data_IF_912158176673
#
_entry.id   IF_912158176673
#
_cell.length_a   1.000
_cell.length_b   1.000
_cell.length_c   1.000
_cell.angle_alpha   90.00
_cell.angle_beta   90.00
_cell.angle_gamma   90.00
#
_symmetry.space_group_name_H-M   'P 1'
#
loop_
_entity.id
_entity.type
_entity.pdbx_description
1 polymer ?
2 non-polymer ?
3 water ?
#
# COMPACT_ATOMS: atom_id res chain seq x y z
N UNK A 4 -21.09 10.87 -11.57
CA UNK A 4 -19.88 11.48 -10.95
C UNK A 4 -18.97 12.14 -11.97
N UNK A 5 -17.83 11.50 -12.25
CA UNK A 5 -16.87 12.01 -13.22
C UNK A 5 -17.14 11.38 -14.59
N UNK A 6 -17.24 12.22 -15.62
CA UNK A 6 -17.52 11.77 -16.98
C UNK A 6 -16.26 11.25 -17.68
N UNK A 7 -16.42 10.18 -18.43
CA UNK A 7 -15.28 9.61 -19.15
C UNK A 7 -15.68 9.07 -20.53
N UNK A 8 -14.71 9.12 -21.44
CA UNK A 8 -14.87 8.66 -22.83
C UNK A 8 -15.05 7.15 -22.91
N UNK A 9 -15.90 6.69 -23.83
CA UNK A 9 -16.17 5.27 -23.98
C UNK A 9 -15.01 4.42 -24.50
N UNK A 10 -14.18 4.99 -25.35
CA UNK A 10 -13.05 4.26 -25.91
C UNK A 10 -11.98 4.05 -24.86
N UNK A 11 -11.84 5.02 -23.96
CA UNK A 11 -10.85 4.92 -22.90
C UNK A 11 -11.33 3.92 -21.86
N UNK A 12 -12.64 3.85 -21.65
CA UNK A 12 -13.21 2.91 -20.69
C UNK A 12 -12.87 1.49 -21.12
N UNK A 13 -13.24 1.15 -22.35
CA UNK A 13 -12.99 -0.17 -22.91
C UNK A 13 -11.51 -0.55 -22.86
N UNK A 14 -10.65 0.45 -23.04
CA UNK A 14 -9.22 0.22 -23.02
C UNK A 14 -8.63 0.05 -21.62
N UNK A 15 -9.10 0.85 -20.67
CA UNK A 15 -8.60 0.76 -19.29
C UNK A 15 -9.00 -0.56 -18.65
N UNK A 16 -10.25 -0.94 -18.82
CA UNK A 16 -10.75 -2.19 -18.25
C UNK A 16 -10.04 -3.39 -18.88
N UNK A 17 -9.77 -3.32 -20.17
CA UNK A 17 -9.09 -4.41 -20.87
C UNK A 17 -7.68 -4.59 -20.33
N UNK A 18 -6.93 -3.50 -20.27
CA UNK A 18 -5.57 -3.53 -19.77
C UNK A 18 -5.53 -4.00 -18.30
N UNK A 19 -6.49 -3.56 -17.49
CA UNK A 19 -6.55 -3.94 -16.07
C UNK A 19 -6.83 -5.42 -15.90
N UNK A 20 -7.84 -5.92 -16.59
CA UNK A 20 -8.22 -7.32 -16.50
C UNK A 20 -7.06 -8.22 -16.93
N UNK A 21 -6.30 -7.79 -17.93
CA UNK A 21 -5.18 -8.58 -18.43
C UNK A 21 -4.07 -8.65 -17.39
N UNK A 22 -3.92 -7.59 -16.60
CA UNK A 22 -2.92 -7.54 -15.55
C UNK A 22 -3.38 -8.45 -14.41
N UNK A 23 -4.68 -8.36 -14.10
CA UNK A 23 -5.28 -9.16 -13.06
C UNK A 23 -5.29 -10.65 -13.37
N UNK A 24 -5.36 -10.99 -14.67
CA UNK A 24 -5.37 -12.38 -15.10
C UNK A 24 -3.99 -13.00 -14.92
N UNK A 25 -2.94 -12.20 -15.19
CA UNK A 25 -1.56 -12.67 -15.05
C UNK A 25 -1.21 -12.83 -13.58
N UNK A 26 -1.73 -11.93 -12.74
CA UNK A 26 -1.47 -11.99 -11.30
C UNK A 26 -2.10 -13.27 -10.74
N UNK A 27 -3.34 -13.54 -11.14
CA UNK A 27 -4.05 -14.72 -10.68
C UNK A 27 -3.43 -16.00 -11.21
N UNK A 28 -2.95 -15.96 -12.45
CA UNK A 28 -2.32 -17.11 -13.07
C UNK A 28 -1.00 -17.43 -12.41
N UNK A 29 -0.25 -16.40 -12.07
CA UNK A 29 1.05 -16.56 -11.41
C UNK A 29 0.85 -17.14 -10.02
N UNK A 30 -0.13 -16.62 -9.31
CA UNK A 30 -0.44 -17.05 -7.96
C UNK A 30 -0.89 -18.51 -7.95
N UNK A 31 -1.81 -18.85 -8.85
CA UNK A 31 -2.33 -20.20 -8.95
C UNK A 31 -1.24 -21.21 -9.29
N UNK A 32 -0.06 -20.71 -9.63
CA UNK A 32 1.04 -21.57 -10.00
C UNK A 32 1.98 -21.91 -8.84
N UNK A 33 1.58 -21.61 -7.61
CA UNK A 33 2.42 -21.89 -6.45
C UNK A 33 1.79 -22.86 -5.45
N UNK A 34 2.49 -23.10 -4.34
CA UNK A 34 2.05 -24.02 -3.27
C UNK A 34 0.83 -23.49 -2.49
N UNK A 40 -4.95 -16.75 0.00
CA UNK A 40 -4.52 -17.39 -1.28
C UNK A 40 -4.62 -16.40 -2.44
N UNK A 41 -5.35 -15.31 -2.19
CA UNK A 41 -5.53 -14.29 -3.20
C UNK A 41 -4.62 -13.11 -2.91
N UNK A 42 -4.01 -12.61 -3.98
CA UNK A 42 -3.10 -11.48 -3.91
C UNK A 42 -3.86 -10.22 -4.28
N UNK A 43 -3.54 -9.11 -3.62
CA UNK A 43 -4.23 -7.86 -3.92
C UNK A 43 -3.52 -7.14 -5.05
N UNK A 44 -4.31 -6.65 -6.01
CA UNK A 44 -3.77 -5.89 -7.12
C UNK A 44 -4.10 -4.44 -6.79
N UNK A 45 -3.17 -3.77 -6.13
CA UNK A 45 -3.37 -2.37 -5.78
C UNK A 45 -3.19 -1.55 -7.04
N UNK A 46 -4.25 -0.86 -7.46
CA UNK A 46 -4.18 -0.05 -8.66
C UNK A 46 -3.59 1.31 -8.33
N UNK A 47 -2.34 1.51 -8.75
CA UNK A 47 -1.62 2.75 -8.51
C UNK A 47 -2.06 3.82 -9.51
N UNK A 48 -2.94 4.72 -9.05
CA UNK A 48 -3.49 5.77 -9.90
C UNK A 48 -2.80 7.12 -9.76
N UNK A 49 -1.66 7.16 -9.09
CA UNK A 49 -0.94 8.41 -8.93
C UNK A 49 -0.82 9.14 -10.27
N UNK A 50 -0.97 10.46 -10.23
CA UNK A 50 -0.87 11.30 -11.41
C UNK A 50 -1.93 11.04 -12.47
N UNK A 51 -2.80 10.05 -12.24
CA UNK A 51 -3.87 9.72 -13.18
C UNK A 51 -5.13 10.52 -12.84
N UNK A 52 -5.90 10.94 -13.86
CA UNK A 52 -7.12 11.70 -13.60
C UNK A 52 -8.20 10.88 -12.90
N UNK A 53 -9.05 11.58 -12.16
CA UNK A 53 -10.15 10.96 -11.42
C UNK A 53 -11.17 10.25 -12.32
N UNK A 54 -11.20 10.60 -13.60
CA UNK A 54 -12.14 9.95 -14.53
C UNK A 54 -11.68 8.52 -14.78
N UNK A 55 -10.37 8.32 -14.80
CA UNK A 55 -9.79 7.00 -15.03
C UNK A 55 -10.15 6.10 -13.86
N UNK A 56 -10.12 6.65 -12.65
CA UNK A 56 -10.46 5.92 -11.44
C UNK A 56 -11.95 5.60 -11.44
N UNK A 57 -12.76 6.52 -11.95
CA UNK A 57 -14.20 6.29 -12.01
C UNK A 57 -14.47 5.15 -12.98
N UNK A 58 -13.70 5.12 -14.07
CA UNK A 58 -13.84 4.05 -15.05
C UNK A 58 -13.64 2.71 -14.33
N UNK A 59 -12.48 2.55 -13.71
CA UNK A 59 -12.17 1.32 -13.00
C UNK A 59 -13.12 1.12 -11.82
N UNK A 60 -13.41 2.19 -11.08
CA UNK A 60 -14.34 2.08 -9.95
C UNK A 60 -15.63 1.40 -10.44
N UNK A 61 -16.28 2.03 -11.41
CA UNK A 61 -17.53 1.51 -11.97
C UNK A 61 -17.36 0.05 -12.38
N UNK A 62 -16.16 -0.33 -12.77
CA UNK A 62 -15.88 -1.69 -13.18
C UNK A 62 -15.85 -2.66 -11.98
N UNK A 63 -15.79 -2.12 -10.77
CA UNK A 63 -15.76 -2.99 -9.60
C UNK A 63 -14.49 -2.88 -8.78
N UNK A 64 -13.55 -2.04 -9.22
CA UNK A 64 -12.29 -1.86 -8.49
C UNK A 64 -12.52 -0.93 -7.28
N UNK A 65 -11.93 -1.26 -6.13
CA UNK A 65 -12.12 -0.47 -4.92
C UNK A 65 -10.84 0.05 -4.30
N UNK A 66 -9.73 -0.65 -4.50
CA UNK A 66 -8.46 -0.23 -3.90
C UNK A 66 -7.49 0.40 -4.89
N UNK A 67 -7.20 1.67 -4.65
CA UNK A 67 -6.31 2.46 -5.49
C UNK A 67 -5.18 3.04 -4.66
N UNK A 68 -4.00 3.14 -5.23
CA UNK A 68 -2.86 3.68 -4.49
C UNK A 68 -2.44 5.06 -4.97
N UNK A 69 -2.26 5.97 -4.03
CA UNK A 69 -1.85 7.34 -4.33
C UNK A 69 -0.55 7.63 -3.59
N UNK A 70 0.30 8.44 -4.21
CA UNK A 70 1.59 8.77 -3.65
C UNK A 70 1.68 10.18 -3.09
N UNK A 71 0.77 11.04 -3.50
CA UNK A 71 0.81 12.42 -3.04
C UNK A 71 -0.40 12.76 -2.16
N UNK A 72 -0.10 13.25 -0.95
CA UNK A 72 -1.11 13.59 0.03
C UNK A 72 -2.23 14.50 -0.47
N UNK A 73 -1.92 15.69 -0.97
CA UNK A 73 -2.97 16.57 -1.45
C UNK A 73 -3.78 15.95 -2.59
N UNK A 74 -3.11 15.24 -3.49
CA UNK A 74 -3.80 14.61 -4.61
C UNK A 74 -4.82 13.56 -4.10
N UNK A 75 -4.42 12.76 -3.13
CA UNK A 75 -5.28 11.72 -2.56
C UNK A 75 -6.51 12.33 -1.91
N UNK A 76 -6.30 13.44 -1.19
CA UNK A 76 -7.36 14.14 -0.48
C UNK A 76 -8.36 14.75 -1.47
N UNK A 77 -7.83 15.40 -2.50
CA UNK A 77 -8.67 16.01 -3.52
C UNK A 77 -9.46 14.92 -4.22
N UNK A 78 -8.76 13.83 -4.53
CA UNK A 78 -9.36 12.69 -5.21
C UNK A 78 -10.45 12.01 -4.38
N UNK A 79 -10.18 11.87 -3.08
CA UNK A 79 -11.13 11.26 -2.16
C UNK A 79 -12.48 11.99 -2.10
N UNK A 80 -12.42 13.33 -2.20
CA UNK A 80 -13.62 14.18 -2.15
C UNK A 80 -14.47 14.09 -3.42
N UNK A 81 -13.83 13.78 -4.55
CA UNK A 81 -14.50 13.69 -5.86
C UNK A 81 -15.10 12.35 -6.23
N UNK A 82 -14.57 11.28 -5.65
CA UNK A 82 -15.01 9.93 -5.96
C UNK A 82 -15.76 9.24 -4.83
N UNK A 83 -16.36 8.07 -5.10
CA UNK A 83 -17.12 7.34 -4.08
C UNK A 83 -16.43 7.11 -2.74
N UNK A 84 -17.24 7.15 -1.69
CA UNK A 84 -16.77 6.98 -0.32
C UNK A 84 -16.30 5.59 0.05
N UNK A 85 -16.68 4.57 -0.71
CA UNK A 85 -16.27 3.21 -0.38
C UNK A 85 -14.99 2.76 -1.07
N UNK A 86 -14.29 3.70 -1.69
CA UNK A 86 -13.04 3.37 -2.33
C UNK A 86 -12.11 3.13 -1.13
N UNK A 87 -11.16 2.22 -1.27
CA UNK A 87 -10.22 1.95 -0.19
C UNK A 87 -8.87 2.52 -0.56
N UNK A 88 -8.66 3.78 -0.21
CA UNK A 88 -7.41 4.46 -0.53
C UNK A 88 -6.25 3.89 0.23
N UNK A 89 -5.13 3.76 -0.47
CA UNK A 89 -3.87 3.28 0.08
C UNK A 89 -2.90 4.39 -0.20
N UNK A 90 -2.25 4.91 0.83
CA UNK A 90 -1.26 5.94 0.60
C UNK A 90 0.10 5.23 0.54
N UNK A 91 0.69 5.21 -0.65
CA UNK A 91 1.98 4.55 -0.83
C UNK A 91 3.15 5.46 -1.17
N UNK A 92 3.03 6.75 -0.85
CA UNK A 92 4.10 7.68 -1.14
C UNK A 92 4.92 8.06 0.08
N UNK A 93 5.79 9.05 -0.09
CA UNK A 93 6.62 9.51 1.01
C UNK A 93 5.79 10.19 2.08
N UNK A 94 5.91 9.72 3.32
CA UNK A 94 5.13 10.29 4.40
C UNK A 94 5.95 11.20 5.31
N UNK A 95 5.51 12.45 5.43
CA UNK A 95 6.18 13.42 6.30
C UNK A 95 5.28 13.48 7.52
N UNK A 96 5.87 13.64 8.69
CA UNK A 96 5.12 13.70 9.95
C UNK A 96 4.08 14.83 10.00
N UNK A 97 4.34 15.92 9.28
CA UNK A 97 3.43 17.06 9.27
C UNK A 97 2.20 16.84 8.40
N UNK A 98 2.26 15.84 7.53
CA UNK A 98 1.15 15.53 6.64
C UNK A 98 0.24 14.43 7.18
N UNK A 99 0.67 13.82 8.29
CA UNK A 99 -0.09 12.76 8.94
C UNK A 99 -1.48 13.26 9.32
N UNK A 100 -1.52 14.41 9.98
CA UNK A 100 -2.78 15.00 10.40
C UNK A 100 -3.73 15.11 9.20
N UNK A 101 -3.18 15.52 8.06
CA UNK A 101 -3.96 15.68 6.83
C UNK A 101 -4.53 14.38 6.31
N UNK A 102 -3.68 13.36 6.26
CA UNK A 102 -4.08 12.04 5.80
C UNK A 102 -5.14 11.43 6.72
N UNK A 103 -4.92 11.55 8.04
CA UNK A 103 -5.84 10.98 9.02
C UNK A 103 -7.26 11.48 8.88
N UNK A 104 -7.42 12.67 8.31
CA UNK A 104 -8.74 13.26 8.12
C UNK A 104 -9.62 12.54 7.10
N UNK A 105 -8.99 11.90 6.11
CA UNK A 105 -9.75 11.17 5.08
C UNK A 105 -10.39 9.95 5.74
N UNK A 106 -11.73 9.92 5.79
CA UNK A 106 -12.42 8.78 6.42
C UNK A 106 -12.10 7.44 5.78
N UNK A 107 -12.19 7.39 4.45
CA UNK A 107 -11.93 6.16 3.74
C UNK A 107 -10.47 5.93 3.37
N UNK A 108 -9.57 6.37 4.26
CA UNK A 108 -8.14 6.15 4.05
C UNK A 108 -7.94 4.76 4.61
N UNK A 109 -7.99 3.78 3.73
CA UNK A 109 -7.89 2.38 4.10
C UNK A 109 -6.53 1.93 4.62
N UNK A 110 -5.45 2.41 4.00
CA UNK A 110 -4.13 1.98 4.42
C UNK A 110 -3.02 2.99 4.14
N UNK A 111 -1.94 2.84 4.88
CA UNK A 111 -0.74 3.69 4.73
C UNK A 111 0.37 2.66 4.74
N UNK A 112 1.02 2.46 3.61
CA UNK A 112 2.07 1.46 3.50
C UNK A 112 3.50 1.98 3.64
N UNK A 113 3.64 3.26 3.94
CA UNK A 113 4.97 3.83 4.04
C UNK A 113 5.39 4.34 5.41
N UNK A 114 4.97 3.66 6.47
CA UNK A 114 5.37 4.07 7.81
C UNK A 114 6.83 3.62 7.95
N UNK A 115 7.74 4.56 8.13
CA UNK A 115 9.14 4.19 8.27
C UNK A 115 9.85 4.84 9.46
N UNK A 116 9.11 5.05 10.53
CA UNK A 116 9.67 5.64 11.75
C UNK A 116 8.63 5.56 12.84
N UNK A 117 9.06 5.58 14.10
CA UNK A 117 8.12 5.50 15.21
C UNK A 117 7.41 6.83 15.32
N UNK A 118 8.13 7.91 15.03
CA UNK A 118 7.58 9.26 15.08
C UNK A 118 6.34 9.35 14.21
N UNK A 119 6.42 8.79 13.01
CA UNK A 119 5.32 8.80 12.06
C UNK A 119 4.16 7.93 12.50
N UNK A 120 4.46 6.74 13.02
CA UNK A 120 3.40 5.85 13.48
C UNK A 120 2.60 6.52 14.59
N UNK A 121 3.29 7.11 15.57
CA UNK A 121 2.64 7.78 16.69
C UNK A 121 1.81 8.98 16.25
N UNK A 122 2.31 9.74 15.27
CA UNK A 122 1.61 10.91 14.75
C UNK A 122 0.35 10.56 13.96
N UNK A 123 0.41 9.49 13.18
CA UNK A 123 -0.75 9.07 12.40
C UNK A 123 -1.84 8.52 13.33
N UNK A 124 -1.42 7.72 14.31
CA UNK A 124 -2.34 7.13 15.29
C UNK A 124 -2.94 8.28 16.09
N UNK A 125 -2.08 9.24 16.42
CA UNK A 125 -2.46 10.43 17.16
C UNK A 125 -3.53 11.21 16.38
N UNK A 126 -3.20 11.57 15.15
CA UNK A 126 -4.10 12.33 14.28
C UNK A 126 -5.42 11.61 13.98
N UNK A 127 -5.34 10.31 13.73
CA UNK A 127 -6.52 9.51 13.42
C UNK A 127 -7.50 9.50 14.59
N UNK A 128 -6.96 9.51 15.80
CA UNK A 128 -7.78 9.49 17.01
C UNK A 128 -8.55 10.79 17.11
N UNK A 129 -7.89 11.91 16.84
CA UNK A 129 -8.53 13.21 16.93
C UNK A 129 -9.55 13.50 15.82
N UNK A 130 -9.26 13.07 14.60
CA UNK A 130 -10.17 13.35 13.49
C UNK A 130 -11.09 12.27 12.99
N UNK A 131 -10.73 11.01 13.18
CA UNK A 131 -11.61 9.93 12.73
C UNK A 131 -11.52 8.73 13.66
N UNK A 132 -11.77 8.97 14.96
CA UNK A 132 -11.73 7.92 15.98
C UNK A 132 -12.82 6.89 15.69
N UNK A 133 -13.90 7.37 15.07
CA UNK A 133 -15.05 6.61 14.71
C UNK A 133 -14.73 5.61 13.61
N UNK A 134 -14.00 6.08 12.60
CA UNK A 134 -13.62 5.25 11.46
C UNK A 134 -12.73 4.08 11.82
N UNK A 135 -12.74 3.07 10.96
CA UNK A 135 -11.94 1.87 11.14
C UNK A 135 -10.48 2.29 11.26
N UNK A 136 -9.68 1.49 11.98
CA UNK A 136 -8.26 1.79 12.15
C UNK A 136 -7.53 1.65 10.81
N UNK A 137 -6.69 2.61 10.48
CA UNK A 137 -5.95 2.56 9.23
C UNK A 137 -4.99 1.37 9.23
N UNK A 138 -5.09 0.52 8.22
CA UNK A 138 -4.19 -0.62 8.11
C UNK A 138 -2.84 -0.02 7.70
N UNK A 139 -1.77 -0.49 8.32
CA UNK A 139 -0.45 0.04 8.02
C UNK A 139 0.59 -1.00 7.67
N UNK A 140 1.51 -0.62 6.78
CA UNK A 140 2.61 -1.49 6.41
C UNK A 140 3.86 -0.73 6.83
N UNK A 141 4.87 -1.45 7.27
CA UNK A 141 6.13 -0.83 7.67
C UNK A 141 7.04 -0.87 6.45
N UNK A 142 7.47 0.29 5.98
CA UNK A 142 8.35 0.31 4.81
C UNK A 142 9.78 0.06 5.20
N UNK A 143 10.36 -0.96 4.59
CA UNK A 143 11.74 -1.31 4.87
C UNK A 143 12.59 -1.17 3.62
N UNK A 144 13.82 -0.72 3.82
CA UNK A 144 14.76 -0.56 2.72
C UNK A 144 15.43 -1.90 2.55
N UNK A 145 14.97 -2.66 1.56
CA UNK A 145 15.47 -3.99 1.26
C UNK A 145 16.71 -3.89 0.37
N UNK A 146 16.92 -2.72 -0.22
CA UNK A 146 18.07 -2.53 -1.07
C UNK A 146 19.27 -2.48 -0.14
N UNK A 147 20.43 -2.95 -0.61
CA UNK A 147 21.62 -2.92 0.21
C UNK A 147 22.34 -1.61 0.00
N UNK A 148 21.66 -0.69 -0.67
CA UNK A 148 22.20 0.63 -0.96
C UNK A 148 21.54 1.65 -0.04
N UNK A 149 21.90 2.92 -0.24
CA UNK A 149 21.33 4.00 0.55
C UNK A 149 20.08 4.46 -0.19
N UNK A 150 18.95 4.49 0.52
CA UNK A 150 17.67 4.89 -0.05
C UNK A 150 17.00 5.93 0.85
N UNK A 151 16.55 7.02 0.25
CA UNK A 151 15.89 8.10 0.98
C UNK A 151 14.77 7.69 1.91
N UNK A 152 14.17 6.51 1.70
CA UNK A 152 13.08 6.05 2.55
C UNK A 152 13.21 4.60 2.96
N UNK A 153 12.50 4.22 4.02
CA UNK A 153 12.56 2.85 4.50
C UNK A 153 13.53 2.65 5.66
N UNK A 154 13.23 1.65 6.48
CA UNK A 154 14.05 1.31 7.64
C UNK A 154 15.03 0.21 7.29
N UNK A 155 16.22 0.25 7.90
CA UNK A 155 17.24 -0.77 7.64
C UNK A 155 17.79 -1.28 8.95
N UNK A 156 17.54 -0.54 10.02
CA UNK A 156 18.01 -0.88 11.37
C UNK A 156 17.00 -1.79 12.07
N UNK A 157 17.45 -2.96 12.50
CA UNK A 157 16.58 -3.93 13.18
C UNK A 157 16.01 -3.39 14.48
N UNK A 158 16.85 -2.69 15.24
CA UNK A 158 16.45 -2.11 16.52
C UNK A 158 15.32 -1.10 16.29
N UNK A 159 15.49 -0.23 15.32
CA UNK A 159 14.47 0.76 15.03
C UNK A 159 13.23 0.11 14.43
N UNK A 160 13.41 -0.92 13.62
CA UNK A 160 12.29 -1.61 13.03
C UNK A 160 11.49 -2.26 14.13
N UNK A 161 12.20 -2.93 15.04
CA UNK A 161 11.58 -3.62 16.17
C UNK A 161 10.82 -2.66 17.06
N UNK A 162 11.37 -1.46 17.25
CA UNK A 162 10.73 -0.45 18.08
C UNK A 162 9.41 0.03 17.43
N UNK A 163 9.35 0.04 16.11
CA UNK A 163 8.13 0.47 15.41
C UNK A 163 7.05 -0.60 15.56
N UNK A 164 7.46 -1.86 15.46
CA UNK A 164 6.52 -2.98 15.60
C UNK A 164 6.00 -3.07 17.03
N UNK A 165 6.88 -2.85 18.01
CA UNK A 165 6.50 -2.90 19.40
C UNK A 165 5.36 -1.92 19.69
N UNK A 166 5.45 -0.72 19.12
CA UNK A 166 4.42 0.29 19.33
C UNK A 166 3.10 -0.11 18.72
N UNK A 167 3.15 -0.69 17.53
CA UNK A 167 1.95 -1.13 16.82
C UNK A 167 1.16 -2.14 17.61
N UNK A 168 1.86 -3.01 18.32
CA UNK A 168 1.24 -4.05 19.13
C UNK A 168 0.96 -3.57 20.55
N UNK A 169 1.21 -2.30 20.83
CA UNK A 169 0.96 -1.73 22.15
C UNK A 169 -0.51 -1.32 22.28
N UNK A 170 -1.00 -1.21 23.51
CA UNK A 170 -2.40 -0.85 23.75
C UNK A 170 -2.72 0.59 23.38
N UNK A 171 -1.70 1.44 23.33
CA UNK A 171 -1.87 2.84 22.99
C UNK A 171 -2.11 3.07 21.50
N UNK A 172 -1.62 2.15 20.68
CA UNK A 172 -1.79 2.23 19.24
C UNK A 172 -3.12 1.59 18.87
N UNK A 173 -4.20 2.35 19.02
CA UNK A 173 -5.54 1.82 18.75
C UNK A 173 -6.23 2.35 17.52
N UNK A 174 -5.61 3.24 16.76
CA UNK A 174 -6.28 3.79 15.59
C UNK A 174 -5.67 3.44 14.25
N UNK A 175 -4.53 2.77 14.29
CA UNK A 175 -3.83 2.30 13.11
C UNK A 175 -3.45 0.88 13.46
N UNK A 176 -3.65 -0.02 12.50
CA UNK A 176 -3.35 -1.42 12.70
C UNK A 176 -2.17 -1.88 11.83
N UNK A 177 -1.25 -2.64 12.43
CA UNK A 177 -0.09 -3.16 11.71
C UNK A 177 -0.57 -4.30 10.81
N UNK A 178 -0.36 -4.14 9.51
CA UNK A 178 -0.79 -5.15 8.57
C UNK A 178 0.36 -5.97 8.00
N UNK A 179 1.43 -5.28 7.60
CA UNK A 179 2.55 -6.01 7.05
C UNK A 179 3.79 -5.18 6.78
N UNK A 180 4.60 -5.65 5.85
CA UNK A 180 5.84 -5.00 5.48
C UNK A 180 5.75 -4.51 4.04
N UNK A 181 6.52 -3.49 3.70
CA UNK A 181 6.48 -2.93 2.35
C UNK A 181 7.86 -2.49 1.84
N UNK A 182 8.08 -2.62 0.53
CA UNK A 182 9.35 -2.21 -0.04
C UNK A 182 9.23 -1.74 -1.50
N UNK A 183 10.05 -0.78 -1.87
CA UNK A 183 10.07 -0.24 -3.23
C UNK A 183 11.13 -1.03 -4.04
N UNK A 184 11.77 -1.98 -3.40
CA UNK A 184 12.77 -2.78 -4.09
C UNK A 184 14.03 -2.03 -4.46
N UNK A 185 14.76 -2.60 -5.42
CA UNK A 185 16.02 -2.04 -5.87
C UNK A 185 16.01 -1.90 -7.39
N UNK A 186 17.03 -1.22 -7.89
CA UNK A 186 17.18 -0.97 -9.32
C UNK A 186 18.65 -1.16 -9.73
N UNK A 195 13.99 -15.26 -7.54
CA UNK A 195 15.42 -14.84 -7.54
C UNK A 195 15.62 -13.48 -6.88
N UNK A 196 14.68 -12.56 -7.11
CA UNK A 196 14.74 -11.20 -6.56
C UNK A 196 15.26 -11.08 -5.11
N UNK A 197 16.44 -10.49 -4.95
CA UNK A 197 17.06 -10.32 -3.64
C UNK A 197 16.32 -9.38 -2.71
N UNK A 198 15.64 -8.39 -3.28
CA UNK A 198 14.89 -7.43 -2.48
C UNK A 198 13.67 -8.07 -1.82
N UNK A 199 12.94 -8.86 -2.58
CA UNK A 199 11.77 -9.55 -2.05
C UNK A 199 12.24 -10.59 -1.05
N UNK A 200 13.42 -11.15 -1.31
CA UNK A 200 14.00 -12.17 -0.45
C UNK A 200 14.32 -11.59 0.92
N UNK A 201 14.87 -10.38 0.89
CA UNK A 201 15.23 -9.67 2.11
C UNK A 201 13.96 -9.32 2.91
N UNK A 202 12.89 -8.96 2.21
CA UNK A 202 11.64 -8.63 2.88
C UNK A 202 11.07 -9.89 3.53
N UNK A 203 11.18 -11.02 2.83
CA UNK A 203 10.70 -12.30 3.34
C UNK A 203 11.42 -12.70 4.64
N UNK A 204 12.71 -12.39 4.71
CA UNK A 204 13.53 -12.69 5.88
C UNK A 204 13.17 -11.77 7.05
N UNK A 205 12.79 -10.54 6.73
CA UNK A 205 12.42 -9.56 7.74
C UNK A 205 11.12 -9.98 8.39
N UNK A 206 10.19 -10.52 7.59
CA UNK A 206 8.89 -10.98 8.08
C UNK A 206 9.02 -12.16 9.04
N UNK A 207 10.02 -13.01 8.80
CA UNK A 207 10.27 -14.18 9.63
C UNK A 207 10.92 -13.81 10.96
N UNK A 208 11.91 -12.92 10.90
CA UNK A 208 12.60 -12.49 12.12
C UNK A 208 11.63 -11.76 13.03
N UNK A 209 10.73 -11.01 12.42
CA UNK A 209 9.72 -10.25 13.16
C UNK A 209 8.58 -11.13 13.64
N UNK A 210 8.07 -12.00 12.76
CA UNK A 210 6.96 -12.88 13.13
C UNK A 210 7.40 -13.77 14.30
N UNK A 211 8.68 -14.10 14.31
CA UNK A 211 9.25 -14.95 15.35
C UNK A 211 9.33 -14.21 16.67
N UNK A 212 9.89 -13.00 16.63
CA UNK A 212 10.05 -12.19 17.81
C UNK A 212 8.78 -11.63 18.42
N UNK A 213 7.84 -11.20 17.57
CA UNK A 213 6.61 -10.60 18.06
C UNK A 213 5.34 -11.44 17.96
N UNK A 214 5.45 -12.60 17.32
CA UNK A 214 4.28 -13.45 17.18
C UNK A 214 3.29 -12.92 16.16
N UNK A 215 3.83 -12.22 15.16
CA UNK A 215 2.99 -11.66 14.10
C UNK A 215 3.00 -12.63 12.91
N UNK A 216 2.12 -12.36 11.95
CA UNK A 216 2.03 -13.15 10.73
C UNK A 216 1.86 -12.09 9.64
N UNK A 217 2.87 -11.22 9.57
CA UNK A 217 2.91 -10.10 8.65
C UNK A 217 2.57 -10.36 7.18
N UNK A 218 1.88 -9.40 6.58
CA UNK A 218 1.47 -9.46 5.19
C UNK A 218 2.51 -8.64 4.38
N UNK A 219 2.95 -9.17 3.24
CA UNK A 219 3.94 -8.47 2.45
C UNK A 219 3.37 -7.70 1.25
N UNK A 220 3.90 -6.51 1.03
CA UNK A 220 3.50 -5.65 -0.07
C UNK A 220 4.74 -5.35 -0.89
N UNK A 221 4.92 -6.10 -1.97
CA UNK A 221 6.08 -5.93 -2.82
C UNK A 221 5.71 -6.38 -4.22
N UNK A 222 6.32 -5.76 -5.22
CA UNK A 222 6.03 -6.14 -6.58
C UNK A 222 5.39 -4.98 -7.31
N UNK A 223 6.06 -4.48 -8.34
CA UNK A 223 5.54 -3.37 -9.12
C UNK A 223 5.49 -3.82 -10.58
N UNK A 224 5.31 -2.88 -11.50
CA UNK A 224 5.20 -3.21 -12.91
C UNK A 224 6.28 -4.10 -13.52
N UNK A 225 7.53 -3.86 -13.16
CA UNK A 225 8.62 -4.65 -13.73
C UNK A 225 8.94 -5.96 -13.03
N UNK A 226 8.37 -6.20 -11.85
CA UNK A 226 8.72 -7.43 -11.14
C UNK A 226 7.63 -8.06 -10.30
N UNK A 227 6.37 -7.75 -10.57
CA UNK A 227 5.30 -8.31 -9.78
C UNK A 227 5.20 -9.83 -9.91
N UNK A 228 5.65 -10.36 -11.04
CA UNK A 228 5.60 -11.80 -11.28
C UNK A 228 6.48 -12.54 -10.28
N UNK A 229 7.71 -12.06 -10.11
CA UNK A 229 8.66 -12.65 -9.19
C UNK A 229 8.18 -12.45 -7.75
N UNK A 230 7.67 -11.26 -7.46
CA UNK A 230 7.17 -10.97 -6.12
C UNK A 230 6.09 -11.99 -5.81
N UNK A 231 5.29 -12.31 -6.82
CA UNK A 231 4.21 -13.29 -6.66
C UNK A 231 4.79 -14.67 -6.37
N UNK A 232 5.97 -14.92 -6.93
CA UNK A 232 6.64 -16.20 -6.76
C UNK A 232 7.35 -16.28 -5.42
N UNK A 233 7.60 -15.11 -4.81
CA UNK A 233 8.31 -15.06 -3.53
C UNK A 233 7.42 -14.87 -2.30
N UNK A 234 6.10 -15.00 -2.48
CA UNK A 234 5.18 -14.88 -1.35
C UNK A 234 4.41 -13.60 -1.11
N UNK A 235 4.47 -12.65 -2.03
CA UNK A 235 3.76 -11.39 -1.82
C UNK A 235 2.26 -11.54 -1.59
N UNK A 236 1.71 -10.63 -0.80
CA UNK A 236 0.28 -10.65 -0.52
C UNK A 236 -0.33 -9.47 -1.27
N UNK A 237 0.53 -8.62 -1.82
CA UNK A 237 0.07 -7.46 -2.57
C UNK A 237 1.08 -6.89 -3.53
N UNK A 238 0.62 -6.64 -4.75
CA UNK A 238 1.45 -6.06 -5.80
C UNK A 238 0.85 -4.67 -6.11
N UNK A 239 1.71 -3.72 -6.42
CA UNK A 239 1.24 -2.37 -6.74
C UNK A 239 1.61 -2.03 -8.19
N UNK A 240 0.60 -1.98 -9.05
CA UNK A 240 0.83 -1.72 -10.46
C UNK A 240 0.05 -0.55 -11.07
N UNK A 241 0.78 0.31 -11.78
CA UNK A 241 0.14 1.46 -12.40
C UNK A 241 0.33 1.48 -13.91
N UNK A 242 1.58 1.60 -14.33
CA UNK A 242 1.95 1.67 -15.73
C UNK A 242 1.28 0.66 -16.63
N UNK A 243 1.31 -0.61 -16.22
CA UNK A 243 0.72 -1.68 -17.02
C UNK A 243 -0.78 -1.54 -17.19
N UNK A 244 -1.43 -0.82 -16.29
CA UNK A 244 -2.88 -0.66 -16.33
C UNK A 244 -3.37 0.61 -17.01
N UNK A 245 -2.68 1.73 -16.79
CA UNK A 245 -3.11 3.01 -17.37
C UNK A 245 -2.45 3.40 -18.70
N UNK A 246 -1.63 2.54 -19.27
CA UNK A 246 -0.95 2.86 -20.53
C UNK A 246 -1.78 2.97 -21.81
X LIG B 1 4.68 1.37 -5.38
X LIG B 1 5.12 2.67 -5.14
X LIG B 1 5.63 3.04 -3.72
X LIG B 1 5.10 3.61 -6.19
X LIG B 1 5.70 4.84 -5.99
X LIG B 1 4.63 3.25 -7.48
X LIG B 1 4.33 4.38 -8.53
X LIG B 1 4.26 1.89 -7.72
X LIG B 1 4.27 1.02 -6.67
X LIG B 1 4.01 1.26 -9.16
X LIG B 1 4.98 1.02 -10.25
X LIG B 1 4.37 0.97 -11.81
X LIG B 1 3.53 -0.24 -11.90
X LIG B 1 5.46 0.82 -12.96
X LIG B 1 3.75 2.29 -12.03
#
# INVERSE_FOLDING_TARGET
MSTGITYDEDRKTQLIAQYESVREVVNAEAKNVHVNENASKILLLVVSKLKPASDIQILYDHGVREFGENYVQELIEKAKLLPDDIKWHFIGGLQTNKCKDLAKVPNLYSVETIDSLKKAKKLNESRAKFQPDCNPILCNVQINTSHEDQKSGLNNEAEIFEVIDFFLSEECKYIKLNGLMTIGSWNVSHEDSKENRDFATLVEWKKKIDAKFGTSLKLSMGMSADFREAIRQGTAEVRIGTDIFGARPPKNEARII
PLP N1 C2 C2A C3 O3 C4 C4A C5 C6 C5A O4P P O1P O2P O3P
#
